data_IF_121240064592
#
_entry.id   IF_121240064592
#
_cell.length_a   1.000
_cell.length_b   1.000
_cell.length_c   1.000
_cell.angle_alpha   90.00
_cell.angle_beta   90.00
_cell.angle_gamma   90.00
#
_symmetry.space_group_name_H-M   'P 1'
#
loop_
_entity.id
_entity.type
_entity.pdbx_description
1 polymer ?
#
# COMPACT_ATOMS: atom_id res chain seq x y z
N UNK A 1 -2.49 17.61 7.49
CA UNK A 1 -1.30 16.42 6.64
C UNK A 1 -2.12 15.76 5.27
N UNK A 2 -3.62 15.35 5.28
CA UNK A 2 -3.70 15.20 3.93
C UNK A 2 -3.70 16.11 3.07
N UNK A 3 -4.57 17.47 3.57
CA UNK A 3 -5.00 18.71 2.67
C UNK A 3 -3.24 19.19 1.96
N UNK A 4 -2.37 19.04 2.43
CA UNK A 4 -0.65 18.91 2.20
C UNK A 4 -0.38 18.23 0.73
N UNK A 5 -0.68 16.71 0.99
CA UNK A 5 -0.55 15.69 -0.30
C UNK A 5 -1.42 15.95 -0.89
N UNK A 6 -2.68 16.49 -0.86
CA UNK A 6 -3.68 16.80 -2.06
C UNK A 6 -3.69 18.13 -2.74
N UNK A 7 -2.58 19.34 -1.97
CA UNK A 7 -2.58 20.43 -2.65
C UNK A 7 -0.70 20.43 -3.55
N UNK A 8 -0.26 19.03 -2.80
CA UNK A 8 0.72 18.23 -3.98
C UNK A 8 0.51 18.12 -5.38
N UNK A 9 -0.83 17.57 -5.27
CA UNK A 9 -1.78 16.80 -6.49
C UNK A 9 -1.77 15.76 -6.52
N UNK A 10 -1.37 14.80 -5.21
CA UNK A 10 -2.04 13.68 -4.46
C UNK A 10 -3.40 13.19 -5.73
N UNK A 11 -3.52 12.11 -5.81
CA UNK A 11 -5.04 11.63 -6.24
C UNK A 11 -5.74 11.02 -5.05
N UNK A 12 -5.01 9.84 -4.45
CA UNK A 12 -5.46 9.44 -3.73
C UNK A 12 -4.79 9.48 -2.05
N UNK A 13 -5.52 9.89 -1.22
CA UNK A 13 -5.24 9.53 -0.07
C UNK A 13 -5.75 8.53 0.76
N UNK A 14 -4.60 8.15 1.65
CA UNK A 14 -4.46 7.03 2.46
C UNK A 14 -5.25 7.08 3.96
N UNK A 15 -6.18 6.44 4.68
CA UNK A 15 -7.27 6.44 5.72
C UNK A 15 -5.68 6.49 6.82
N UNK A 16 -5.73 7.52 7.89
CA UNK A 16 -5.14 6.56 9.04
C UNK A 16 -4.86 5.87 9.54
N UNK A 17 -5.42 4.66 9.48
CA UNK A 17 -5.60 3.15 10.20
C UNK A 17 -4.18 1.82 9.36
N UNK A 18 -3.22 2.34 8.97
CA UNK A 18 -2.53 1.17 8.91
C UNK A 18 -2.21 0.21 9.81
N UNK A 19 -2.46 1.02 11.45
CA UNK A 19 -2.25 0.09 12.73
C UNK A 19 -3.56 -0.12 13.45
N UNK A 20 -4.58 0.84 12.84
CA UNK A 20 -6.07 -0.07 13.20
C UNK A 20 -6.76 -0.84 13.17
N UNK A 21 -5.92 -2.00 13.33
CA UNK A 21 -6.21 -4.03 13.67
C UNK A 21 -6.86 -3.66 14.56
N UNK A 22 -7.28 -4.81 15.45
CA UNK A 22 -7.71 -4.91 17.04
C UNK A 22 -6.44 -5.32 17.38
N UNK A 23 -5.72 -6.51 16.33
CA UNK A 23 -4.77 -7.21 17.00
C UNK A 23 -3.65 -5.74 17.83
N UNK A 24 -3.75 -5.20 16.88
CA UNK A 24 -2.52 -3.38 17.02
C UNK A 24 -3.10 -2.84 18.01
N UNK A 25 -4.34 -2.39 18.24
CA UNK A 25 -5.02 -1.65 18.85
C UNK A 25 -4.87 -2.14 20.79
N UNK A 26 -4.91 -3.62 20.46
CA UNK A 26 -5.28 -4.24 22.13
C UNK A 26 -3.83 -3.86 22.24
N UNK A 27 -2.67 -4.01 22.07
CA UNK A 27 -1.38 -3.81 22.81
C UNK A 27 -1.02 -2.43 23.61
N UNK A 28 -2.69 -1.41 23.17
CA UNK A 28 -2.36 -0.13 23.55
C UNK A 28 -3.75 -0.11 24.76
N UNK A 29 -4.50 -0.83 24.73
CA UNK A 29 -5.63 -1.53 25.62
C UNK A 29 -7.21 -0.45 24.88
N UNK A 30 -7.11 -0.53 23.89
CA UNK A 30 -7.96 -0.08 23.20
C UNK A 30 -8.78 -0.83 22.01
N UNK A 31 -8.60 -2.16 21.82
CA UNK A 31 -8.94 -2.72 20.37
C UNK A 31 -10.79 -2.94 20.45
N UNK A 32 -11.29 -2.83 21.66
CA UNK A 32 -12.75 -2.45 21.66
C UNK A 32 -13.32 -0.93 20.55
N UNK A 33 -12.58 -0.54 20.45
CA UNK A 33 -12.52 0.99 19.44
C UNK A 33 -12.26 0.90 17.90
N UNK A 34 -11.35 -0.82 17.64
CA UNK A 34 -11.62 -0.51 16.52
C UNK A 34 -12.68 -0.18 14.98
N UNK A 35 -13.45 -0.23 15.47
CA UNK A 35 -14.54 0.29 14.40
C UNK A 35 -14.75 1.68 14.73
N UNK A 36 -15.07 2.33 15.78
CA UNK A 36 -14.75 3.32 15.65
C UNK A 36 -13.72 4.71 15.17
N UNK A 37 -12.17 3.97 15.31
CA UNK A 37 -10.84 4.26 14.84
C UNK A 37 -10.85 4.55 13.34
N UNK A 38 -11.25 3.22 12.45
CA UNK A 38 -11.11 3.47 11.17
C UNK A 38 -12.49 4.08 10.60
N UNK A 39 -13.69 4.15 10.94
CA UNK A 39 -14.48 5.42 10.73
C UNK A 39 -14.27 6.53 10.79
N UNK A 40 -13.81 7.49 12.02
CA UNK A 40 -13.18 8.49 12.06
C UNK A 40 -11.95 9.04 11.42
N UNK A 41 -10.95 7.68 11.16
CA UNK A 41 -10.58 8.10 10.13
C UNK A 41 -10.48 8.45 8.73
N UNK A 42 -11.67 7.24 8.16
CA UNK A 42 -12.47 7.89 6.74
C UNK A 42 -12.74 8.87 6.87
N UNK A 43 -13.94 9.44 7.82
CA UNK A 43 -14.25 10.66 8.05
C UNK A 43 -13.31 12.36 8.18
N UNK A 44 -11.60 11.47 8.38
CA UNK A 44 -11.18 12.73 8.11
C UNK A 44 -10.41 12.71 6.96
N UNK A 45 -10.32 11.63 6.41
CA UNK A 45 -9.64 11.48 4.67
C UNK A 45 -11.08 12.15 3.84
N UNK A 46 -12.33 11.61 4.11
CA UNK A 46 -13.68 12.58 3.19
C UNK A 46 -13.53 13.64 2.82
N UNK A 47 -13.46 14.39 4.72
CA UNK A 47 -13.64 15.97 4.87
C UNK A 47 -12.23 16.59 4.02
N UNK A 48 -10.95 15.90 4.31
CA UNK A 48 -10.01 16.49 3.54
C UNK A 48 -10.33 16.83 1.71
N UNK A 49 -10.96 15.67 0.78
CA UNK A 49 -11.03 15.53 -0.34
C UNK A 49 -12.68 16.42 -0.70
N UNK A 50 -13.03 17.05 0.60
CA UNK A 50 -14.16 17.28 -0.10
C UNK A 50 -14.29 18.81 -0.89
N UNK A 51 -15.28 18.65 -1.79
CA UNK A 51 -14.80 19.74 -2.63
C UNK A 51 -13.52 20.07 -4.22
N UNK A 52 -13.01 18.58 -3.86
CA UNK A 52 -11.70 18.19 -4.50
C UNK A 52 -12.35 17.33 -5.92
N UNK A 53 -13.17 17.81 -7.00
CA UNK A 53 -13.31 16.41 -7.68
C UNK A 53 -12.31 15.44 -8.40
N UNK A 54 -12.04 14.54 -8.53
CA UNK A 54 -11.25 13.34 -9.03
C UNK A 54 -10.49 12.93 -7.60
N UNK A 55 -10.80 12.68 -6.47
CA UNK A 55 -9.99 12.49 -5.28
C UNK A 55 -10.77 11.49 -4.82
N UNK A 56 -9.37 10.47 -4.09
CA UNK A 56 -10.13 9.38 -3.74
C UNK A 56 -9.49 8.91 -2.17
N UNK A 57 -10.35 8.39 -1.77
CA UNK A 57 -10.06 7.94 0.68
C UNK A 57 -9.74 6.12 -0.34
N UNK A 58 -8.52 5.75 0.44
CA UNK A 58 -7.78 4.73 0.06
C UNK A 58 -7.89 4.31 1.78
N UNK A 59 -8.65 3.23 2.08
CA UNK A 59 -8.70 2.44 3.35
C UNK A 59 -7.29 1.70 3.71
N UNK A 60 -6.55 1.86 4.23
CA UNK A 60 -5.48 1.55 4.66
C UNK A 60 -5.22 0.14 5.65
N UNK A 61 -4.54 -0.91 4.76
CA UNK A 61 -4.73 -2.05 6.05
C UNK A 61 -3.15 -2.52 6.10
N UNK A 62 -2.72 -2.10 7.36
CA UNK A 62 -1.10 -3.25 7.64
C UNK A 62 -1.76 -4.35 7.68
N UNK A 63 0.12 -5.26 7.93
CA UNK A 63 0.18 -6.60 8.21
C UNK A 63 0.15 -6.71 9.57
N UNK A 64 -0.49 -5.85 10.83
CA UNK A 64 -0.50 -6.51 12.11
C UNK A 64 1.29 -6.42 12.84
N UNK A 65 1.24 -7.14 14.06
CA UNK A 65 2.36 -7.11 14.99
C UNK A 65 2.47 -8.74 14.84
N UNK A 66 1.90 -9.41 14.18
CA UNK A 66 1.47 -11.17 14.03
C UNK A 66 1.85 -11.72 13.01
N UNK A 67 2.17 -12.70 12.91
CA UNK A 67 2.95 -13.04 12.13
C UNK A 67 2.46 -14.43 11.66
N UNK A 68 1.35 -14.92 10.98
CA UNK A 68 1.00 -16.29 10.54
C UNK A 68 1.80 -17.78 10.01
N UNK A 69 2.37 -16.96 9.53
CA UNK A 69 3.71 -18.14 9.06
C UNK A 69 4.69 -18.35 9.93
N UNK A 70 4.87 -17.65 11.08
CA UNK A 70 5.58 -18.19 12.35
C UNK A 70 5.06 -18.03 13.43
N UNK A 71 3.63 -18.81 13.29
CA UNK A 71 2.85 -19.25 14.54
C UNK A 71 2.76 -18.25 15.42
N UNK A 72 2.68 -17.00 15.20
CA UNK A 72 2.57 -15.56 16.33
C UNK A 72 0.99 -15.68 16.78
N UNK A 73 -0.01 -15.73 15.81
CA UNK A 73 -1.80 -15.73 15.86
C UNK A 73 -1.77 -17.03 14.84
N UNK A 74 -3.38 -17.72 15.44
CA UNK A 74 -3.94 -18.33 14.39
C UNK A 74 -4.41 -17.92 13.05
N UNK A 75 -4.55 -18.09 12.41
CA UNK A 75 -5.68 -18.04 11.08
C UNK A 75 -7.01 -17.39 11.24
N UNK A 76 -7.70 -17.78 12.37
CA UNK A 76 -9.26 -17.58 12.77
C UNK A 76 -9.09 -15.99 13.36
N UNK A 77 -8.01 -16.17 14.49
CA UNK A 77 -7.44 -14.75 15.02
C UNK A 77 -7.52 -13.53 14.11
N UNK A 78 -6.52 -13.88 13.38
CA UNK A 78 -6.15 -13.16 12.13
C UNK A 78 -7.23 -12.49 11.32
N UNK A 79 -8.14 -13.91 11.17
CA UNK A 79 -9.44 -13.59 9.56
C UNK A 79 -10.10 -12.27 10.64
N UNK A 80 -10.17 -12.40 11.78
CA UNK A 80 -11.67 -12.14 12.66
C UNK A 80 -11.52 -10.38 12.71
N UNK A 81 -9.66 -10.43 12.97
CA UNK A 81 -9.56 -8.54 13.13
C UNK A 81 -9.33 -8.33 11.60
N UNK A 82 -8.93 -8.84 10.89
CA UNK A 82 -8.99 -8.22 9.62
C UNK A 82 -10.57 -7.88 9.07
N UNK A 83 -11.48 -8.80 8.94
CA UNK A 83 -12.74 -8.70 9.22
C UNK A 83 -13.55 -7.42 9.94
N UNK A 84 -13.50 -7.07 10.54
CA UNK A 84 -13.42 -6.19 12.22
C UNK A 84 -13.13 -4.34 11.13
N UNK A 85 -12.12 -4.75 10.70
CA UNK A 85 -11.30 -3.78 10.48
C UNK A 85 -12.02 -3.14 8.94
N UNK A 86 -12.14 -4.26 8.28
CA UNK A 86 -12.59 -4.37 6.96
C UNK A 86 -13.86 -3.45 6.42
N UNK A 87 -14.80 -4.28 7.51
CA UNK A 87 -16.23 -3.77 7.41
C UNK A 87 -16.42 -2.29 7.99
N UNK A 88 -15.36 -2.01 9.07
CA UNK A 88 -15.43 -0.47 9.57
C UNK A 88 -15.49 0.28 8.25
N UNK A 89 -14.24 0.04 8.11
CA UNK A 89 -13.73 0.98 6.33
C UNK A 89 -14.89 0.92 5.18
N UNK A 90 -15.03 0.11 5.08
CA UNK A 90 -16.05 -0.36 3.57
C UNK A 90 -17.25 0.11 4.25
N UNK A 91 -17.76 0.14 5.33
CA UNK A 91 -19.07 0.89 5.65
C UNK A 91 -19.33 2.28 6.21
N UNK A 92 -18.08 2.83 6.27
CA UNK A 92 -17.42 4.51 6.52
C UNK A 92 -17.52 4.61 5.45
N UNK A 93 -17.19 4.11 3.97
CA UNK A 93 -17.30 4.60 2.66
C UNK A 93 -16.09 5.26 1.80
N UNK A 94 -14.91 4.12 2.02
CA UNK A 94 -13.78 4.14 1.22
C UNK A 94 -13.94 4.09 0.11
N UNK A 95 -12.94 4.40 -0.83
CA UNK A 95 -13.53 4.50 -2.22
C UNK A 95 -12.19 3.07 -3.10
N UNK A 96 -11.60 2.82 -2.42
CA UNK A 96 -10.61 1.74 -2.90
C UNK A 96 -9.89 1.28 -1.18
N UNK A 97 -9.49 -0.17 -1.12
CA UNK A 97 -8.49 -0.45 -0.11
C UNK A 97 -7.21 -1.12 -0.47
N UNK A 98 -6.44 -0.91 0.27
CA UNK A 98 -4.88 -1.23 0.29
C UNK A 98 -4.23 -1.75 1.67
N UNK A 99 -3.99 -3.35 1.11
CA UNK A 99 -3.37 -4.21 2.05
C UNK A 99 -1.67 -3.79 1.63
N UNK A 100 -1.42 -3.12 2.52
CA UNK A 100 0.55 -2.48 2.68
C UNK A 100 1.19 -2.92 3.25
N UNK A 101 2.58 -2.86 3.25
CA UNK A 101 3.58 -3.24 3.57
C UNK A 101 3.61 -4.88 4.57
N UNK A 102 3.44 -5.71 3.36
CA UNK A 102 2.89 -6.92 3.81
C UNK A 102 4.53 -7.64 3.39
N UNK A 103 4.63 -8.69 4.70
CA UNK A 103 5.66 -9.47 4.64
C UNK A 103 5.61 -10.80 4.62
N UNK A 104 4.23 -11.25 4.45
CA UNK A 104 4.43 -13.06 5.23
C UNK A 104 2.95 -13.41 4.03
N UNK A 105 2.95 -14.03 2.67
CA UNK A 105 2.36 -14.29 1.82
C UNK A 105 1.19 -14.65 2.83
N UNK A 106 1.33 -16.05 3.45
CA UNK A 106 0.26 -16.57 4.33
C UNK A 106 -0.71 -15.21 4.79
N UNK A 107 -0.27 -14.46 5.14
CA UNK A 107 -1.40 -13.00 5.78
C UNK A 107 -2.01 -12.67 5.15
N UNK A 108 -1.10 -12.02 3.73
CA UNK A 108 -1.64 -11.21 2.35
C UNK A 108 -2.41 -12.00 1.95
N UNK A 109 -2.70 -13.98 2.01
CA UNK A 109 -3.59 -14.58 1.66
C UNK A 109 -4.76 -14.96 2.09
N UNK A 110 -4.95 -14.68 3.38
CA UNK A 110 -5.93 -14.63 4.72
C UNK A 110 -6.52 -13.36 4.34
N UNK A 111 -5.97 -12.33 4.47
CA UNK A 111 -6.42 -10.85 4.69
C UNK A 111 -7.35 -11.04 3.50
N UNK A 112 -6.79 -11.14 2.35
CA UNK A 112 -7.27 -11.16 0.74
C UNK A 112 -8.76 -11.79 0.76
N UNK A 113 -8.80 -13.60 1.50
CA UNK A 113 -9.99 -14.27 1.44
C UNK A 113 -11.00 -13.42 2.46
N UNK A 114 -10.33 -12.93 3.56
CA UNK A 114 -11.29 -12.04 4.51
C UNK A 114 -11.82 -10.75 3.92
N UNK A 115 -11.06 -10.20 2.91
CA UNK A 115 -11.38 -9.00 2.13
C UNK A 115 -12.77 -9.22 1.20
N UNK A 116 -12.77 -9.84 0.15
CA UNK A 116 -13.86 -10.08 -0.60
C UNK A 116 -14.55 -10.96 -0.09
N UNK A 117 -14.51 -11.82 0.36
CA UNK A 117 -15.63 -12.26 1.33
C UNK A 117 -16.47 -11.40 2.58
N UNK A 118 -15.92 -10.29 3.02
CA UNK A 118 -16.32 -9.52 3.48
C UNK A 118 -17.27 -8.23 2.60
N UNK A 119 -16.64 -7.77 1.38
CA UNK A 119 -16.98 -7.12 0.49
C UNK A 119 -18.68 -7.97 0.09
N UNK A 120 -18.39 -8.88 -0.19
CA UNK A 120 -19.17 -9.92 -0.80
C UNK A 120 -20.62 -9.85 0.10
N UNK A 121 -20.60 -9.96 1.59
CA UNK A 121 -21.34 -9.92 2.75
C UNK A 121 -22.02 -8.60 2.53
N UNK A 122 -21.53 -7.35 2.52
CA UNK A 122 -21.67 -6.13 2.38
C UNK A 122 -22.80 -5.79 1.35
N UNK A 123 -22.26 -6.21 0.55
CA UNK A 123 -23.17 -6.16 -1.05
C UNK A 123 -22.31 -4.97 -1.68
N UNK A 124 -20.60 -4.84 -1.63
CA UNK A 124 -20.11 -3.53 -2.47
C UNK A 124 -18.95 -4.03 -2.90
N UNK A 125 -18.92 -3.31 -4.29
CA UNK A 125 -17.48 -3.72 -4.71
C UNK A 125 -17.07 -2.46 -4.64
N UNK A 126 -15.62 -2.71 -4.13
CA UNK A 126 -14.71 -1.78 -3.38
C UNK A 126 -13.05 -2.16 -4.45
N UNK A 127 -12.68 -1.28 -4.89
CA UNK A 127 -11.16 -1.48 -5.55
C UNK A 127 -9.72 -2.02 -4.67
N UNK A 128 -9.59 -3.30 -4.61
CA UNK A 128 -8.60 -3.85 -3.82
C UNK A 128 -7.34 -4.30 -4.57
N UNK A 129 -6.44 -3.43 -3.64
CA UNK A 129 -4.76 -2.78 -4.19
C UNK A 129 -4.47 -3.95 -2.90
N UNK A 130 -3.00 -4.47 -3.59
CA UNK A 130 -1.69 -5.07 -2.58
C UNK A 130 -0.87 -4.40 -2.79
N UNK A 131 0.39 -4.49 -1.94
CA UNK A 131 1.61 -3.89 -1.69
C UNK A 131 2.20 -4.61 -1.16
N UNK A 132 3.22 -5.21 -1.49
CA UNK A 132 4.24 -6.44 -0.52
C UNK A 132 5.49 -5.73 0.03
N UNK A 133 5.97 -6.06 0.97
CA UNK A 133 7.53 -5.36 1.32
C UNK A 133 8.41 -5.92 1.21
N UNK A 134 9.57 -5.83 0.16
CA UNK A 134 10.71 -6.80 0.18
C UNK A 134 12.20 -5.94 0.35
N UNK A 135 12.74 -6.70 1.40
CA UNK A 135 14.14 -6.60 1.98
C UNK A 135 15.10 -6.10 0.51
N UNK A 136 16.31 -5.31 1.42
CA UNK A 136 17.18 -5.43 0.36
C UNK A 136 17.89 -6.92 -0.04
N UNK A 137 17.60 -8.18 0.75
CA UNK A 137 17.43 -9.15 0.38
C UNK A 137 16.85 -9.59 -0.85
N UNK A 138 15.75 -9.06 -1.48
CA UNK A 138 15.29 -9.24 -2.59
C UNK A 138 13.90 -10.28 -2.19
N UNK A 139 13.59 -10.57 -0.51
CA UNK A 139 12.82 -11.20 0.03
C UNK A 139 11.74 -10.24 0.91
N UNK A 140 10.46 -11.05 0.98
CA UNK A 140 9.94 -10.88 2.52
C UNK A 140 10.46 -10.82 3.29
N UNK A 141 10.12 -10.82 4.94
CA UNK A 141 10.67 -11.22 5.90
C UNK A 141 10.52 -12.72 6.60
N UNK A 142 9.56 -13.46 5.72
CA UNK A 142 9.45 -14.98 5.44
C UNK A 142 10.07 -15.79 4.50
N UNK A 143 10.78 -14.91 3.51
CA UNK A 143 12.01 -15.16 2.84
C UNK A 143 11.12 -15.43 1.42
N UNK A 144 9.81 -15.22 1.31
CA UNK A 144 9.23 -14.87 -0.01
C UNK A 144 9.76 -14.11 -0.78
N UNK A 145 9.78 -14.46 -2.41
CA UNK A 145 10.35 -13.57 -3.30
C UNK A 145 9.28 -13.14 -4.17
N UNK A 146 9.61 -12.00 -5.09
CA UNK A 146 8.14 -11.33 -5.17
C UNK A 146 7.71 -12.21 -7.01
N UNK A 147 8.71 -13.14 -7.25
CA UNK A 147 7.50 -13.96 -7.85
C UNK A 147 6.92 -15.17 -7.45
N UNK A 148 6.80 -15.41 -5.86
CA UNK A 148 6.36 -16.41 -5.22
C UNK A 148 5.06 -15.58 -4.60
N UNK A 149 5.07 -14.39 -4.64
CA UNK A 149 4.14 -13.00 -4.62
C UNK A 149 3.54 -12.93 -5.80
N UNK A 150 3.81 -12.73 -6.77
CA UNK A 150 2.61 -13.01 -8.01
C UNK A 150 2.05 -14.17 -8.26
N UNK A 151 2.38 -15.37 -8.40
CA UNK A 151 1.70 -16.43 -8.82
C UNK A 151 0.58 -16.42 -7.35
N UNK A 152 1.43 -16.48 -6.26
CA UNK A 152 0.17 -16.49 -5.16
C UNK A 152 -1.09 -15.48 -5.25
N UNK A 153 -0.71 -14.36 -5.71
CA UNK A 153 -2.05 -13.07 -5.67
C UNK A 153 -2.34 -13.01 -7.18
N UNK A 154 -2.26 -13.78 -8.19
CA UNK A 154 -2.15 -13.87 -9.54
C UNK A 154 -4.32 -14.46 -9.66
N UNK A 155 -4.49 -15.45 -8.80
CA UNK A 155 -6.09 -15.62 -8.78
C UNK A 155 -6.75 -14.43 -8.04
N UNK A 156 -6.55 -13.47 -7.74
CA UNK A 156 -7.54 -12.60 -6.89
C UNK A 156 -7.70 -11.52 -7.93
N UNK A 157 -8.58 -10.88 -8.04
CA UNK A 157 -9.47 -9.92 -8.91
C UNK A 157 -8.90 -8.80 -8.14
N UNK A 158 -7.34 -8.01 -8.12
CA UNK A 158 -6.96 -6.94 -7.51
C UNK A 158 -7.12 -5.66 -8.49
N UNK A 159 -7.18 -4.46 -8.19
CA UNK A 159 -6.99 -3.79 -8.67
C UNK A 159 -5.42 -3.39 -9.12
N UNK A 160 -4.75 -3.46 -8.21
CA UNK A 160 -3.07 -3.55 -8.97
C UNK A 160 -2.38 -4.57 -7.68
N UNK A 161 -1.59 -4.81 -7.94
CA UNK A 161 -0.31 -5.72 -7.06
C UNK A 161 1.25 -4.82 -7.61
N UNK A 162 1.48 -4.45 -6.26
CA UNK A 162 3.21 -3.43 -6.50
C UNK A 162 3.78 -3.67 -5.13
N UNK A 163 4.63 -2.65 -5.04
CA UNK A 163 6.07 -2.68 -3.88
C UNK A 163 5.46 -1.51 -2.86
N UNK A 164 5.81 -1.28 -1.89
CA UNK A 164 6.21 0.01 -0.76
C UNK A 164 7.02 -0.48 0.11
N UNK A 165 7.46 0.47 0.64
CA UNK A 165 8.52 0.94 2.21
C UNK A 165 9.49 -0.18 1.80
N UNK A 166 10.35 -0.34 2.72
CA UNK A 166 11.95 -1.28 3.20
C UNK A 166 12.95 -0.23 1.86
N UNK A 167 13.07 0.17 0.83
CA UNK A 167 13.79 0.65 0.72
C UNK A 167 13.57 1.72 -0.39
N UNK A 168 14.60 2.18 -0.87
CA UNK A 168 13.90 3.57 -2.02
C UNK A 168 13.89 2.97 -3.31
N UNK A 169 13.72 4.18 -4.56
CA UNK A 169 13.49 3.71 -5.67
C UNK A 169 14.35 2.24 -6.19
N UNK A 170 15.61 2.95 -6.36
CA UNK A 170 16.83 2.34 -7.59
C UNK A 170 16.58 0.93 -6.55
N UNK A 171 16.30 0.25 -5.43
CA UNK A 171 16.07 -0.90 -4.95
C UNK A 171 15.19 -1.73 -5.24
N UNK A 172 14.28 -0.98 -5.93
CA UNK A 172 13.01 -1.87 -6.50
C UNK A 172 13.02 -2.23 -8.09
N UNK A 173 14.19 -1.48 -8.74
CA UNK A 173 13.72 -1.60 -10.19
C UNK A 173 13.82 -3.27 -10.43
N UNK A 174 15.21 -4.32 -9.78
CA UNK A 174 14.34 -5.63 -10.64
C UNK A 174 13.34 -5.93 -10.19
N UNK A 175 12.51 -5.93 -9.02
CA UNK A 175 11.54 -6.16 -8.81
C UNK A 175 10.11 -5.56 -9.82
N UNK A 176 10.25 -4.35 -10.14
CA UNK A 176 9.30 -4.07 -10.76
C UNK A 176 9.44 -4.60 -11.96
N UNK A 177 10.87 -4.73 -12.81
CA UNK A 177 11.07 -5.32 -13.83
C UNK A 177 10.77 -7.04 -13.93
N UNK A 178 10.77 -7.29 -13.22
CA UNK A 178 10.26 -8.98 -12.99
C UNK A 178 8.12 -8.80 -13.41
N UNK A 179 7.92 -7.72 -12.32
CA UNK A 179 6.04 -7.66 -12.43
C UNK A 179 6.16 -7.13 -13.86
N UNK A 180 6.72 -6.12 -14.88
CA UNK A 180 6.36 -5.97 -15.58
C UNK A 180 5.98 -6.74 -16.74
N UNK A 181 6.54 -8.29 -16.90
CA UNK A 181 6.87 -9.12 -17.54
C UNK A 181 5.91 -10.35 -17.42
N UNK A 182 5.61 -10.45 -15.93
CA UNK A 182 5.30 -11.45 -15.07
C UNK A 182 3.85 -10.96 -14.52
N UNK A 183 3.28 -10.09 -14.12
CA UNK A 183 1.86 -9.56 -13.67
C UNK A 183 1.00 -9.00 -14.32
N UNK A 184 0.09 -9.37 -14.78
CA UNK A 184 -1.00 -9.17 -16.06
C UNK A 184 -1.52 -7.68 -15.16
N UNK A 185 -1.90 -7.74 -14.06
CA UNK A 185 -3.02 -6.53 -14.07
C UNK A 185 -1.53 -5.15 -13.68
N UNK A 186 -2.35 -4.10 -13.28
CA UNK A 186 -1.72 -3.20 -12.84
C UNK A 186 -0.82 -2.90 -11.63
N UNK A 187 0.31 -1.84 -12.09
CA UNK A 187 1.59 -2.82 -11.09
C UNK A 187 1.43 -0.94 -10.10
N UNK A 188 1.75 -0.70 -9.07
CA UNK A 188 1.54 0.31 -8.07
C UNK A 188 3.53 0.29 -7.36
N UNK A 189 3.69 1.52 -6.83
CA UNK A 189 4.80 1.43 -6.32
C UNK A 189 5.03 2.67 -5.72
N UNK A 190 5.36 2.22 -4.51
CA UNK A 190 5.36 3.46 -3.33
C UNK A 190 6.62 3.23 -2.45
N UNK A 191 7.68 3.68 -2.80
CA UNK A 191 9.27 3.05 -2.42
C UNK A 191 9.50 4.67 -1.04
N UNK A 192 10.54 4.00 -0.12
CA UNK A 192 10.53 5.45 1.03
C UNK A 192 11.64 6.22 0.13
N UNK A 193 11.96 7.18 0.80
CA UNK A 193 12.37 8.58 0.34
C UNK A 193 14.07 8.05 0.30
N UNK A 194 14.24 7.12 -0.19
CA UNK A 194 15.70 6.25 0.09
C UNK A 194 15.51 5.48 0.86
N UNK A 195 16.51 4.94 1.33
CA UNK A 195 17.16 3.97 2.70
C UNK A 195 17.41 4.86 3.34
N UNK A 196 16.82 4.60 4.38
CA UNK A 196 16.90 5.29 6.14
C UNK A 196 18.30 4.92 6.65
N UNK A 197 18.77 6.17 7.06
CA UNK A 197 20.16 6.19 7.81
C UNK A 197 19.76 6.79 9.12
N UNK A 198 20.65 6.38 9.61
CA UNK A 198 20.51 7.25 11.47
C UNK A 198 21.57 8.36 11.63
N UNK A 199 21.36 9.02 11.99
CA UNK A 199 22.18 10.71 11.98
C UNK A 199 21.79 11.18 13.26
N UNK A 200 22.40 11.37 14.03
CA UNK A 200 22.32 11.74 15.59
C UNK A 200 21.09 11.03 16.49
N UNK A 201 20.83 9.65 16.09
CA UNK A 201 19.99 9.07 16.60
C UNK A 201 18.71 9.03 16.47
N UNK A 202 18.59 9.48 15.49
CA UNK A 202 17.05 9.70 14.53
C UNK A 202 17.12 9.30 12.89
N UNK A 203 16.23 8.49 12.27
CA UNK A 203 16.09 7.99 11.16
C UNK A 203 16.16 9.28 10.14
N UNK A 204 16.78 9.41 9.04
CA UNK A 204 16.85 10.81 8.29
C UNK A 204 16.74 9.73 6.95
N UNK A 205 16.40 10.54 5.66
CA UNK A 205 15.94 10.14 4.60
C UNK A 205 16.80 11.20 3.31
N UNK A 206 17.09 10.74 2.59
CA UNK A 206 18.49 11.80 1.85
C UNK A 206 17.83 11.90 0.35
N UNK A 207 16.91 11.60 -0.47
CA UNK A 207 16.81 11.65 -1.63
C UNK A 207 16.27 12.28 -1.67
N UNK A 208 16.34 13.40 -2.81
CA UNK A 208 15.72 15.05 -2.83
C UNK A 208 14.52 14.73 -3.57
N UNK A 209 13.58 15.30 -3.78
CA UNK A 209 12.66 15.57 -4.12
C UNK A 209 12.44 15.38 -5.93
N UNK A 210 13.42 16.23 -6.58
CA UNK A 210 13.87 16.02 -7.86
C UNK A 210 14.16 15.08 -8.53
N UNK A 211 15.20 13.86 -7.58
CA UNK A 211 15.34 12.78 -7.75
C UNK A 211 14.94 11.45 -7.60
N UNK A 212 14.06 11.78 -6.80
CA UNK A 212 12.86 10.97 -6.22
C UNK A 212 11.91 10.78 -7.33
N UNK A 213 11.80 12.05 -8.05
CA UNK A 213 10.40 12.41 -8.83
C UNK A 213 11.66 11.72 -10.43
N UNK A 214 12.54 11.54 -10.38
CA UNK A 214 13.51 11.28 -11.65
C UNK A 214 13.46 10.08 -11.86
N UNK A 215 13.73 9.37 -11.01
CA UNK A 215 13.82 7.41 -10.50
C UNK A 215 12.06 6.93 -10.59
N UNK A 216 11.06 7.97 -10.02
CA UNK A 216 9.72 7.07 -10.53
C UNK A 216 9.50 7.50 -11.47
N UNK A 217 9.63 8.29 -12.28
CA UNK A 217 9.65 8.35 -13.90
C UNK A 217 9.73 7.51 -15.05
N UNK A 218 10.83 7.08 -14.84
CA UNK A 218 11.17 6.08 -15.16
C UNK A 218 10.27 4.29 -14.93
N UNK A 219 9.97 4.32 -13.54
CA UNK A 219 8.65 3.50 -13.32
C UNK A 219 7.89 3.45 -14.45
N UNK A 220 7.26 4.55 -14.48
CA UNK A 220 5.63 4.74 -15.53
C UNK A 220 6.40 5.21 -17.02
N UNK A 221 7.34 5.68 -17.03
CA UNK A 221 7.88 5.54 -18.83
C UNK A 221 8.33 4.14 -19.44
N UNK A 222 8.94 3.99 -18.55
CA UNK A 222 9.53 2.48 -19.12
C UNK A 222 9.54 1.12 -18.67
N UNK A 223 8.53 1.27 -17.46
CA UNK A 223 8.53 -0.35 -16.48
C UNK A 223 6.74 -0.81 -16.78
N UNK A 224 5.50 0.96 -17.03
CA UNK A 224 4.47 0.56 -17.19
C UNK A 224 3.79 0.60 -15.99
N UNK A 225 4.24 0.94 -14.98
CA UNK A 225 3.49 0.99 -13.72
C UNK A 225 2.73 2.33 -13.85
N UNK A 226 1.61 1.92 -13.17
CA UNK A 226 0.33 2.92 -13.58
C UNK A 226 -0.33 3.44 -12.24
N UNK A 227 0.38 2.91 -10.64
CA UNK A 227 0.29 3.82 -9.67
C UNK A 227 1.48 4.47 -8.91
N UNK A 228 1.70 5.52 -9.08
CA UNK A 228 3.05 5.56 -7.75
C UNK A 228 2.31 6.63 -6.75
N UNK A 229 3.56 6.59 -5.92
CA UNK A 229 3.21 7.03 -4.80
C UNK A 229 4.47 7.31 -3.69
N UNK A 230 4.50 7.68 -1.77
CA UNK A 230 5.78 7.25 -1.89
C UNK A 230 4.97 6.72 -0.63
N UNK A 231 6.02 6.24 0.40
CA UNK A 231 6.24 5.82 1.91
C UNK A 231 6.56 6.55 2.47
N UNK A 232 7.72 5.73 3.47
CA UNK A 232 8.54 6.28 4.66
C UNK A 232 9.35 7.42 3.94
N UNK A 233 9.48 9.02 4.73
CA UNK A 233 10.20 10.03 4.55
C UNK A 233 9.74 10.66 3.56
N UNK A 234 8.67 10.51 2.73
CA UNK A 234 8.54 11.02 1.63
C UNK A 234 7.41 12.19 2.15
N UNK A 235 7.79 13.51 1.52
CA UNK A 235 7.21 14.86 2.04
C UNK A 235 6.16 15.10 0.64
N UNK A 236 5.23 16.28 0.57
CA UNK A 236 4.47 16.95 0.10
C UNK A 236 5.14 17.10 -0.92
N UNK A 237 6.39 18.00 -1.09
CA UNK A 237 7.50 18.21 -1.70
C UNK A 237 7.83 17.15 -3.24
N UNK A 238 7.88 15.91 -1.97
CA UNK A 238 8.28 14.90 -2.92
C UNK A 238 7.26 14.32 -4.37
N UNK A 239 6.07 14.50 -3.56
CA UNK A 239 4.48 14.08 -4.15
C UNK A 239 4.35 15.55 -5.28
N UNK A 240 4.18 16.64 -4.92
CA UNK A 240 4.20 17.58 -6.25
C UNK A 240 5.64 17.38 -7.21
N UNK A 241 6.74 16.88 -7.22
CA UNK A 241 7.93 16.77 -7.82
C UNK A 241 7.35 15.37 -8.74
N UNK A 242 7.00 14.80 -8.63
CA UNK A 242 6.42 13.41 -9.04
C UNK A 242 5.39 13.82 -9.68
N UNK A 243 4.11 14.62 -9.41
CA UNK A 243 2.89 14.53 -10.16
C UNK A 243 3.48 15.42 -11.34
N UNK A 244 4.47 16.22 -10.91
CA UNK A 244 5.29 17.00 -12.06
C UNK A 244 6.18 16.61 -13.32
N UNK A 245 6.69 15.38 -12.94
CA UNK A 245 7.39 14.75 -13.40
C UNK A 245 6.58 13.63 -14.25
N UNK A 246 5.16 12.81 -14.12
CA UNK A 246 4.79 11.92 -14.62
C UNK A 246 3.16 12.62 -15.33
N UNK A 247 2.73 14.14 -15.25
CA UNK A 247 1.96 14.56 -15.78
C UNK A 247 1.67 14.34 -17.13
N UNK A 248 2.24 13.97 -17.57
CA UNK A 248 2.49 14.00 -19.51
C UNK A 248 3.27 12.64 -20.02
N UNK A 249 3.09 11.70 -19.08
CA UNK A 249 3.46 10.66 -19.19
C UNK A 249 2.67 9.26 -19.20
N UNK A 250 2.55 8.72 -20.46
CA UNK A 250 1.27 7.53 -20.25
C UNK A 250 2.40 6.31 -19.86
N UNK A 251 2.01 5.40 -18.82
CA UNK A 251 2.47 3.80 -18.66
C UNK A 251 2.71 3.26 -19.91
N UNK A 252 4.26 2.80 -19.68
CA UNK A 252 4.53 1.97 -21.08
C UNK A 252 3.73 0.82 -21.46
N UNK A 253 4.01 0.50 -22.51
CA UNK A 253 2.71 -1.18 -22.76
C UNK A 253 3.48 -2.30 -22.43
N UNK A 254 2.76 -3.11 -21.86
CA UNK A 254 3.48 -4.48 -21.31
C UNK A 254 3.13 -5.55 -22.13
N UNK A 255 3.95 -6.31 -22.35
CA UNK A 255 4.26 -7.28 -22.85
C UNK A 255 4.42 -8.59 -21.79
N UNK A 256 2.95 -9.37 -21.01
CA UNK A 256 3.30 -10.42 -19.74
C UNK A 256 3.72 -12.02 -20.67
N UNK A 257 4.76 -12.02 -20.45
CA UNK A 257 5.23 -13.83 -20.58
C UNK A 257 4.18 -14.48 -20.26
N UNK A 258 3.47 -15.21 -21.09
CA UNK A 258 2.73 -16.51 -21.10
C UNK A 258 3.24 -17.77 -20.71
#
# INVERSE_FOLDING_TARGET
>A
LHQEFLDAGAQVVETNTFGASRIVLDEYGIGNRTAEINAAAVANARKAIAGRPGRYVCGSLGPTTKLPSLGHISPDALTAAYREQLTALVESGVDLLLLETCQDLFQIKLALITCFETLEQLGREVPVMVSATLERTGTMLVGSDIAAAAVTLEPFPLFSFGLNCATGPADMVSHIHYLQHQWPGRISVMPNQGLPEIVNGQTAYRLQPAEFARQMRVFVADYGVSIVGGCCGTTPAHIRALVEAVRDVHPAARTVDS
#
